data_IF_315438517213
#
_entry.id   IF_315438517213
#
_cell.length_a   1.000
_cell.length_b   1.000
_cell.length_c   1.000
_cell.angle_alpha   90.00
_cell.angle_beta   90.00
_cell.angle_gamma   90.00
#
_symmetry.space_group_name_H-M   'P 1'
#
loop_
_entity.id
_entity.type
_entity.pdbx_description
1 polymer ?
#
# COMPACT_ATOMS: atom_id res chain seq x y z
N UNK A 1 -15.82 0.09 -6.33
CA UNK A 1 -15.39 1.21 -5.03
C UNK A 1 -15.27 2.29 -5.43
N UNK A 2 -16.50 3.57 -4.66
CA UNK A 2 -16.16 4.69 -4.95
C UNK A 2 -15.33 5.40 -4.99
N UNK A 3 -14.59 6.62 -5.75
CA UNK A 3 -13.72 7.18 -4.71
C UNK A 3 -13.29 7.76 -3.70
N UNK A 4 -14.49 8.45 -2.80
CA UNK A 4 -14.44 8.29 -1.37
C UNK A 4 -13.85 7.26 -0.49
N UNK A 5 -15.16 6.10 -1.12
CA UNK A 5 -14.32 4.72 0.35
C UNK A 5 -12.93 4.55 -0.57
N UNK A 6 -12.60 4.40 -1.08
CA UNK A 6 -11.13 4.39 -2.10
C UNK A 6 -9.82 5.24 -0.97
N UNK A 7 -10.09 6.17 -1.09
CA UNK A 7 -9.45 7.25 -0.44
C UNK A 7 -9.62 7.15 1.20
N UNK A 8 -10.82 6.95 1.79
CA UNK A 8 -10.71 6.63 3.11
C UNK A 8 -10.36 5.20 3.70
N UNK A 9 -10.24 4.27 2.77
CA UNK A 9 -9.60 3.13 3.04
C UNK A 9 -8.08 3.26 3.09
N UNK A 10 -7.34 4.21 1.84
CA UNK A 10 -6.02 4.22 1.83
C UNK A 10 -6.01 5.03 3.10
N UNK A 11 -6.20 5.59 3.88
CA UNK A 11 -6.50 7.27 4.94
C UNK A 11 -6.34 5.36 5.59
N UNK A 12 -7.34 4.93 6.49
CA UNK A 12 -7.31 4.33 7.36
C UNK A 12 -6.46 3.21 7.70
N UNK A 13 -5.74 2.60 6.11
CA UNK A 13 -4.41 1.45 6.39
C UNK A 13 -3.05 2.46 6.75
N UNK A 14 -3.18 4.14 6.31
CA UNK A 14 -1.50 5.11 6.18
C UNK A 14 -2.14 4.99 8.06
N UNK A 15 -2.85 5.37 8.97
CA UNK A 15 -3.61 5.36 9.89
C UNK A 15 -3.43 4.07 10.87
N UNK A 16 -3.02 2.91 10.47
CA UNK A 16 -3.33 1.63 10.95
C UNK A 16 -1.75 1.36 11.18
N UNK A 17 -0.60 1.96 10.39
CA UNK A 17 0.56 1.26 10.21
C UNK A 17 1.25 2.46 10.71
N UNK A 18 0.95 4.16 10.71
CA UNK A 18 1.85 4.86 11.77
C UNK A 18 0.72 4.51 13.00
N UNK A 19 0.19 4.19 13.60
CA UNK A 19 -0.06 3.71 14.85
C UNK A 19 1.04 3.60 15.65
N UNK A 20 0.57 3.17 17.15
CA UNK A 20 1.74 2.58 18.11
C UNK A 20 2.80 1.33 17.39
N UNK A 21 2.32 0.93 15.98
CA UNK A 21 3.48 -0.39 16.19
C UNK A 21 4.72 -0.04 15.85
N UNK A 22 5.05 1.42 15.66
CA UNK A 22 6.42 1.74 15.77
C UNK A 22 7.08 1.87 17.05
N UNK A 23 8.08 1.50 16.83
CA UNK A 23 8.76 1.58 18.15
C UNK A 23 10.20 1.85 18.58
N UNK A 24 10.28 2.92 19.51
CA UNK A 24 11.45 3.78 19.15
C UNK A 24 12.84 2.59 19.18
N UNK A 25 13.98 2.18 18.34
CA UNK A 25 15.00 1.79 18.21
C UNK A 25 15.86 2.67 19.24
N UNK A 26 17.17 2.04 19.24
CA UNK A 26 18.36 2.18 20.78
C UNK A 26 18.98 3.62 19.82
N UNK A 27 18.61 4.10 18.79
CA UNK A 27 19.16 5.04 17.93
C UNK A 27 17.99 6.22 17.99
N UNK A 28 17.16 5.99 18.67
CA UNK A 28 15.94 7.29 18.80
C UNK A 28 14.79 6.93 17.60
N UNK A 29 14.95 6.16 16.39
CA UNK A 29 14.12 6.15 15.72
C UNK A 29 13.41 5.14 15.17
N UNK A 30 11.90 5.58 14.57
CA UNK A 30 10.63 4.39 14.97
C UNK A 30 11.30 3.95 13.80
N UNK A 31 10.77 2.30 14.43
CA UNK A 31 11.18 1.00 13.69
C UNK A 31 10.01 0.13 13.58
N UNK A 32 9.51 -0.45 12.68
CA UNK A 32 8.49 -1.77 12.66
C UNK A 32 8.88 -2.75 11.41
N UNK A 33 10.15 -3.37 12.47
CA UNK A 33 10.35 -4.93 11.48
C UNK A 33 10.01 -6.42 12.11
N UNK A 34 9.31 -6.91 11.05
CA UNK A 34 9.12 -8.17 11.01
C UNK A 34 10.06 -9.44 10.06
N UNK A 35 10.76 -8.56 9.27
CA UNK A 35 11.37 -9.32 8.47
C UNK A 35 10.84 -9.78 7.46
N UNK A 36 10.73 -10.95 6.83
CA UNK A 36 10.37 -11.50 5.74
C UNK A 36 8.51 -11.50 6.30
N UNK A 37 7.94 -11.28 7.27
CA UNK A 37 7.06 -11.50 8.05
C UNK A 37 5.96 -10.03 7.16
N UNK A 38 6.84 -9.12 6.85
CA UNK A 38 6.20 -7.96 6.76
C UNK A 38 5.25 -7.81 5.07
N UNK A 39 5.85 -8.91 4.34
CA UNK A 39 4.83 -8.88 3.04
C UNK A 39 3.79 -9.49 3.31
N UNK A 40 3.79 -10.74 4.31
CA UNK A 40 2.89 -11.58 4.86
C UNK A 40 1.48 -10.80 5.01
N UNK A 41 2.06 -9.57 6.36
CA UNK A 41 1.66 -8.74 6.91
C UNK A 41 0.72 -7.67 6.15
N UNK A 42 1.65 -7.33 5.03
CA UNK A 42 1.30 -6.41 4.54
C UNK A 42 -0.25 -7.28 3.75
N UNK A 43 0.08 -8.25 2.69
CA UNK A 43 -1.11 -9.25 2.46
C UNK A 43 -2.19 -9.49 3.09
N UNK A 44 -2.34 -9.68 3.97
CA UNK A 44 -3.42 -9.67 5.01
C UNK A 44 -4.00 -8.63 5.09
N UNK A 45 -3.41 -7.51 5.39
CA UNK A 45 -3.76 -6.28 5.79
C UNK A 45 -4.36 -5.34 4.55
N UNK A 46 -4.51 -5.69 3.54
CA UNK A 46 -4.93 -5.38 2.46
C UNK A 46 -6.03 -6.10 1.85
N UNK A 47 -6.31 -7.93 1.91
CA UNK A 47 -7.04 -8.48 2.26
C UNK A 47 -8.29 -8.05 3.07
N UNK A 48 -7.74 -7.50 4.36
CA UNK A 48 -8.96 -6.91 5.68
C UNK A 48 -9.60 -5.44 4.81
N UNK A 49 -8.52 -5.02 4.29
CA UNK A 49 -8.60 -3.54 3.97
C UNK A 49 -9.63 -3.53 2.94
N UNK A 50 -9.67 -4.09 1.80
CA UNK A 50 -10.30 -4.22 0.63
C UNK A 50 -10.91 -5.28 -0.03
N UNK A 51 -10.43 -6.34 0.97
CA UNK A 51 -11.38 -7.67 0.30
C UNK A 51 -11.40 -8.03 -1.43
N UNK A 52 -12.34 -8.27 -1.57
CA UNK A 52 -12.65 -8.87 -3.32
C UNK A 52 -12.71 -7.87 -4.31
N UNK A 53 -12.48 -6.08 -3.74
CA UNK A 53 -12.11 -5.53 -4.81
C UNK A 53 -10.53 -5.16 -5.16
N UNK A 54 -9.65 -5.97 -4.50
CA UNK A 54 -8.21 -5.84 -4.44
C UNK A 54 -7.96 -7.06 -5.19
N UNK A 55 -6.88 -6.60 -6.46
CA UNK A 55 -6.42 -7.55 -7.49
C UNK A 55 -4.92 -7.51 -7.10
N UNK A 56 -4.08 -8.41 -6.43
CA UNK A 56 -2.98 -8.25 -6.07
C UNK A 56 -2.17 -8.93 -7.67
N UNK A 57 -1.08 -8.01 -8.16
CA UNK A 57 -0.69 -8.29 -9.78
C UNK A 57 0.73 -9.13 -9.48
N UNK A 58 1.58 -8.43 -8.34
CA UNK A 58 3.18 -8.53 -7.91
C UNK A 58 3.21 -8.19 -6.90
N UNK A 59 4.18 -9.29 -6.15
CA UNK A 59 4.82 -8.74 -5.06
C UNK A 59 6.35 -9.22 -4.54
N UNK A 60 6.97 -8.26 -4.01
CA UNK A 60 8.35 -8.89 -3.60
C UNK A 60 9.10 -8.15 -2.06
N UNK A 61 9.94 -8.56 -2.04
CA UNK A 61 10.85 -7.89 -0.92
C UNK A 61 11.73 -6.77 -1.50
N UNK A 62 11.95 -5.61 -0.33
CA UNK A 62 12.65 -4.65 -0.58
C UNK A 62 13.67 -4.50 0.10
N UNK A 63 15.02 -4.45 -0.58
CA UNK A 63 16.15 -4.76 0.33
C UNK A 63 17.41 -3.49 0.15
N UNK A 64 18.43 -3.31 1.43
CA UNK A 64 19.09 -2.18 1.06
C UNK A 64 20.10 -2.62 0.70
N UNK A 65 20.93 -1.68 0.41
CA UNK A 65 22.66 -1.82 -0.14
C UNK A 65 23.17 -3.46 0.08
N UNK A 66 23.23 -3.63 1.39
CA UNK A 66 23.57 -4.94 1.92
C UNK A 66 23.04 -6.37 1.53
N UNK A 67 21.71 -6.44 0.41
CA UNK A 67 20.75 -7.35 0.45
C UNK A 67 20.13 -7.74 1.68
N UNK A 68 20.27 -6.77 1.97
CA UNK A 68 19.16 -7.40 3.67
C UNK A 68 17.91 -6.62 3.55
N UNK A 69 17.10 -8.25 3.55
CA UNK A 69 15.79 -7.58 3.20
C UNK A 69 14.93 -6.52 4.68
N UNK A 70 14.35 -5.65 3.96
CA UNK A 70 13.98 -4.61 5.06
C UNK A 70 12.52 -3.92 4.43
N UNK A 71 11.99 -4.78 3.66
CA UNK A 71 10.52 -4.52 3.85
C UNK A 71 9.98 -5.35 2.77
N UNK A 72 8.52 -5.38 2.28
CA UNK A 72 7.99 -5.87 0.90
C UNK A 72 7.29 -4.63 0.73
N UNK A 73 6.79 -5.31 -0.64
CA UNK A 73 5.43 -3.97 -1.38
C UNK A 73 4.82 -5.12 -2.07
N UNK A 74 3.81 -4.78 -2.44
CA UNK A 74 2.43 -5.49 -3.00
C UNK A 74 2.01 -4.30 -4.25
N UNK A 75 2.01 -4.66 -5.33
CA UNK A 75 1.74 -3.71 -6.41
C UNK A 75 -0.32 -4.79 -6.98
N UNK A 76 -1.40 -3.74 -6.63
CA UNK A 76 -2.28 -4.52 -6.70
C UNK A 76 -3.17 -3.30 -7.63
N UNK A 77 -4.05 -4.02 -8.36
CA UNK A 77 -4.69 -3.45 -9.15
C UNK A 77 -6.78 -3.12 -8.57
N UNK A 78 -7.26 -1.90 -9.01
CA UNK A 78 -8.50 -2.24 -8.38
C UNK A 78 -9.45 -1.33 -9.35
N UNK A 79 -10.53 -1.46 -9.26
CA UNK A 79 -11.27 -0.48 -10.05
C UNK A 79 -12.14 0.30 -9.21
N UNK A 80 -11.91 1.69 -9.22
CA UNK A 80 -12.16 2.56 -8.44
C UNK A 80 -13.65 3.47 -9.85
N UNK A 81 -14.52 3.83 -9.19
CA UNK A 81 -15.59 4.40 -9.71
C UNK A 81 -15.48 5.94 -9.26
N UNK A 82 -15.90 6.51 -10.02
CA UNK A 82 -16.41 7.38 -9.85
C UNK A 82 -17.38 8.35 -8.76
N UNK A 83 -17.01 9.39 -8.07
CA UNK A 83 -18.16 9.61 -7.41
C UNK A 83 -19.08 11.03 -7.96
N UNK A 84 -20.00 11.04 -8.28
CA UNK A 84 -20.77 12.55 -8.72
C UNK A 84 -20.13 13.76 -7.97
N UNK A 85 -19.39 13.57 -7.60
CA UNK A 85 -18.96 15.02 -6.49
C UNK A 85 -17.42 14.83 -6.54
N UNK A 86 -16.91 13.86 -7.33
CA UNK A 86 -15.03 13.72 -7.04
C UNK A 86 -14.67 13.95 -8.59
N UNK A 87 -13.33 13.63 -8.83
CA UNK A 87 -12.12 13.75 -9.77
C UNK A 87 -12.46 13.14 -10.84
N UNK A 88 -13.32 12.42 -11.01
CA UNK A 88 -14.05 11.34 -12.33
C UNK A 88 -15.16 11.98 -12.32
N UNK A 89 -15.84 12.98 -12.40
CA UNK A 89 -17.03 13.62 -12.40
C UNK A 89 -17.51 13.27 -14.00
N UNK A 90 -18.46 12.41 -14.40
CA UNK A 90 -18.43 12.54 -15.68
C UNK A 90 -18.03 10.61 -16.42
N UNK A 91 -17.23 9.86 -15.58
CA UNK A 91 -16.51 8.84 -16.24
C UNK A 91 -17.12 7.44 -15.38
N UNK A 92 -16.95 6.25 -16.00
CA UNK A 92 -18.05 4.85 -15.62
C UNK A 92 -16.52 4.41 -14.31
N UNK A 93 -15.58 5.21 -13.94
CA UNK A 93 -14.79 5.27 -13.03
C UNK A 93 -13.47 4.81 -13.92
N UNK A 94 -12.59 3.72 -13.58
CA UNK A 94 -10.94 3.40 -13.71
C UNK A 94 -10.23 2.11 -13.13
N UNK A 95 -9.73 1.83 -13.84
CA UNK A 95 -8.56 0.69 -13.19
C UNK A 95 -7.35 1.47 -12.78
N UNK A 96 -7.13 1.29 -11.22
CA UNK A 96 -6.01 2.32 -10.48
C UNK A 96 -5.15 1.15 -10.34
N UNK A 97 -3.81 1.52 -10.02
CA UNK A 97 -3.14 0.98 -9.67
C UNK A 97 -2.14 1.90 -8.14
N UNK A 98 -2.17 0.85 -7.63
CA UNK A 98 -1.45 1.15 -6.38
C UNK A 98 -0.49 0.38 -5.93
N UNK A 99 0.89 0.64 -5.62
CA UNK A 99 1.95 -0.04 -4.92
C UNK A 99 1.93 0.03 -3.23
N UNK A 100 1.37 -0.96 -2.64
CA UNK A 100 1.96 -0.40 -0.79
C UNK A 100 2.82 -1.07 -0.87
N UNK A 101 3.46 0.14 0.33
CA UNK A 101 5.34 -0.69 0.39
C UNK A 101 4.88 -0.49 2.11
N UNK A 102 6.09 -1.41 2.62
CA UNK A 102 5.88 -1.73 4.17
C UNK A 102 7.25 -1.79 4.05
N UNK A 103 8.08 -0.79 4.62
CA UNK A 103 9.71 -1.11 5.35
C UNK A 103 9.28 -1.46 7.00
N UNK A 104 10.77 -1.27 7.08
CA UNK A 104 11.29 -1.12 8.64
C UNK A 104 10.71 0.29 9.33
N UNK A 105 10.48 0.98 8.51
CA UNK A 105 10.72 2.21 9.00
C UNK A 105 9.88 3.37 8.48
N UNK A 106 8.83 2.73 7.44
CA UNK A 106 7.81 3.75 7.18
C UNK A 106 6.97 2.39 6.33
N UNK A 107 5.64 3.14 6.13
CA UNK A 107 4.83 2.70 5.42
C UNK A 107 4.35 3.59 4.44
N UNK A 108 4.69 3.60 2.95
CA UNK A 108 3.73 4.39 2.00
C UNK A 108 3.37 3.83 0.78
N UNK A 109 2.44 4.37 0.05
CA UNK A 109 1.87 3.92 -1.05
C UNK A 109 2.01 4.90 -2.71
N UNK A 110 2.43 4.65 -3.57
CA UNK A 110 2.19 4.78 -4.98
C UNK A 110 1.19 4.84 -5.50
N UNK A 111 0.53 5.81 -6.39
CA UNK A 111 -0.85 5.12 -7.57
C UNK A 111 -0.01 5.56 -8.64
N UNK A 112 -0.65 5.25 -9.78
CA UNK A 112 -0.56 5.27 -11.05
C UNK A 112 -1.69 5.03 -11.75
N UNK A 113 -1.84 5.29 -13.21
CA UNK A 113 -3.15 4.56 -13.75
C UNK A 113 -2.17 3.67 -14.88
N UNK A 114 -1.05 3.33 -14.36
CA UNK A 114 -0.38 2.67 -15.34
C UNK A 114 0.33 1.63 -14.53
N UNK A 115 0.81 0.44 -15.05
CA UNK A 115 1.58 -0.70 -14.05
C UNK A 115 2.80 -0.70 -13.51
N UNK A 116 3.66 0.26 -15.60
CA UNK A 116 4.64 0.06 -15.76
C UNK A 116 5.38 1.50 -14.71
N UNK A 117 4.72 2.46 -14.61
CA UNK A 117 5.42 3.41 -13.90
C UNK A 117 5.55 3.05 -12.18
N UNK A 118 4.99 2.15 -11.67
CA UNK A 118 4.69 1.40 -10.46
C UNK A 118 6.28 0.36 -9.93
N UNK A 119 6.05 -0.54 -10.99
CA UNK A 119 7.41 -1.55 -11.59
C UNK A 119 8.60 -0.63 -11.36
N UNK A 120 8.89 0.73 -12.04
CA UNK A 120 10.00 1.50 -11.78
C UNK A 120 10.33 2.36 -10.71
N UNK A 121 9.45 2.57 -9.85
CA UNK A 121 9.24 3.40 -8.52
C UNK A 121 9.84 2.86 -7.28
#
# INVERSE_FOLDING_TARGET
>A
MKSSEFEARKSNLRNYFFSDKFQENEYGERVYYKGKRNLKELGYILDLAFGDVYEPIKSDYIKNYEDKIIGGYIIARMFVDADFNGFNQGTAGADVFVKYNLTENSFYMDQSQTLEWLERS
#
